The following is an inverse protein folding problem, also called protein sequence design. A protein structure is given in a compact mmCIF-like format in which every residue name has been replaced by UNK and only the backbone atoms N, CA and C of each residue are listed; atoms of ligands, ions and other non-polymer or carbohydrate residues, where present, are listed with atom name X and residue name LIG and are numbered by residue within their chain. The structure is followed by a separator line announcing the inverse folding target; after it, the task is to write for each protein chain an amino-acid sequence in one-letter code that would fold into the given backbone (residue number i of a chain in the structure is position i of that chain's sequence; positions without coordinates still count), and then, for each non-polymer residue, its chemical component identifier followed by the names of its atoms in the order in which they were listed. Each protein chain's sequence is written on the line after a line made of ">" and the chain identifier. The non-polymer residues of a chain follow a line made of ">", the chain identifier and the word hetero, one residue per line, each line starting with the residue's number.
data_IF_881764265868
#
_entry.id   IF_881764265868
#
_cell.length_a   1.000
_cell.length_b   1.000
_cell.length_c   1.000
_cell.angle_alpha   90.00
_cell.angle_beta   90.00
_cell.angle_gamma   90.00
#
_symmetry.space_group_name_H-M   'P 1'
#
loop_
_entity.id
_entity.type
_entity.pdbx_description
1 polymer ?
#
# COMPACT_ATOMS: atom_id res chain seq x y z
N UNK A 1 -8.13 -12.48 -2.27
CA UNK A 1 -8.22 -10.83 -1.42
C UNK A 1 -7.86 -9.85 -2.33
N UNK A 2 -9.26 -9.10 -3.35
CA UNK A 2 -8.97 -7.85 -4.11
C UNK A 2 -8.65 -6.50 -3.87
N UNK A 3 -8.33 -6.52 -2.42
CA UNK A 3 -8.08 -4.91 -1.75
C UNK A 3 -6.43 -5.40 -2.13
N UNK A 4 -5.55 -6.57 -1.97
CA UNK A 4 -3.91 -6.46 -2.59
C UNK A 4 -4.10 -6.40 -3.70
N UNK A 5 -4.44 -6.69 -4.53
CA UNK A 5 -4.40 -6.41 -6.11
C UNK A 5 -5.18 -4.89 -6.61
N UNK A 6 -6.23 -4.23 -5.62
CA UNK A 6 -6.50 -2.55 -6.20
C UNK A 6 -4.99 -1.77 -5.65
N UNK A 7 -4.53 -2.74 -4.06
CA UNK A 7 -2.97 -1.68 -4.29
C UNK A 7 -2.15 -1.91 -4.97
N UNK A 8 -1.67 -3.30 -5.21
CA UNK A 8 -1.19 -3.33 -6.19
C UNK A 8 -1.14 -2.35 -7.46
N UNK A 9 -2.33 -2.26 -8.09
CA UNK A 9 -2.85 -1.11 -9.43
C UNK A 9 -2.59 0.56 -9.11
N UNK A 10 -2.91 0.55 -7.44
CA UNK A 10 -1.98 1.92 -6.68
C UNK A 10 -0.69 2.80 -6.89
N UNK A 11 -0.39 1.44 -7.01
CA UNK A 11 1.49 1.41 -6.48
C UNK A 11 1.82 1.56 -8.14
N UNK A 12 1.39 0.29 -8.98
CA UNK A 12 1.72 0.43 -10.79
C UNK A 12 1.22 2.05 -11.11
N UNK A 13 0.16 2.42 -11.04
CA UNK A 13 -0.37 3.62 -11.24
C UNK A 13 0.73 5.07 -10.71
N UNK A 14 1.59 5.06 -9.90
CA UNK A 14 2.29 5.90 -9.30
C UNK A 14 4.18 5.28 -10.05
N UNK A 15 3.84 4.69 -11.12
CA UNK A 15 5.21 3.86 -11.51
C UNK A 15 6.47 3.01 -10.65
N UNK A 16 5.27 2.22 -9.96
CA UNK A 16 5.65 0.95 -9.02
C UNK A 16 6.45 1.77 -8.20
N UNK A 17 6.71 3.30 -7.92
CA UNK A 17 6.95 3.27 -6.19
C UNK A 17 6.13 4.50 -5.99
N UNK A 18 6.05 4.73 -4.63
CA UNK A 18 5.16 5.08 -3.86
C UNK A 18 5.17 5.87 -2.41
N UNK A 19 4.73 6.90 -2.06
CA UNK A 19 4.81 7.61 -0.74
C UNK A 19 4.11 6.57 0.09
N UNK A 20 4.02 6.38 1.68
CA UNK A 20 3.19 5.63 1.97
C UNK A 20 1.89 5.90 2.70
N UNK A 21 2.23 7.14 2.84
CA UNK A 21 0.93 8.35 3.04
C UNK A 21 0.24 8.91 2.12
N UNK A 22 0.90 8.48 0.82
CA UNK A 22 -0.38 8.71 -0.89
C UNK A 22 -1.13 7.26 -0.71
N UNK A 23 -0.40 6.19 -0.78
CA UNK A 23 -0.95 4.86 -0.63
C UNK A 23 -1.88 4.90 0.51
N UNK A 24 -1.77 5.43 1.66
CA UNK A 24 -2.99 5.26 2.59
C UNK A 24 -4.15 6.16 2.41
N UNK A 25 -3.62 7.11 1.74
CA UNK A 25 -5.39 7.97 1.52
C UNK A 25 -6.32 7.71 0.19
N UNK A 26 -5.48 7.40 -0.96
CA UNK A 26 -5.92 6.20 -1.80
C UNK A 26 -6.76 4.50 -1.62
N UNK A 27 -5.77 4.24 -0.77
CA UNK A 27 -6.58 3.14 -0.24
C UNK A 27 -7.98 3.12 0.57
N UNK A 28 -8.00 4.09 1.06
CA UNK A 28 -9.32 4.86 1.80
C UNK A 28 -10.10 4.75 0.78
N UNK A 29 -9.99 5.99 -0.31
CA UNK A 29 -10.26 6.79 -1.37
C UNK A 29 -11.13 5.70 -1.98
N UNK A 30 -10.69 4.81 -2.54
CA UNK A 30 -10.73 3.12 -3.47
C UNK A 30 -11.57 1.86 -2.41
N UNK A 31 -11.86 2.31 -0.90
CA UNK A 31 -12.86 1.97 -0.02
C UNK A 31 -11.99 0.52 0.47
N UNK A 32 -10.73 0.15 0.05
CA UNK A 32 -10.12 -0.63 0.44
C UNK A 32 -9.60 -0.88 1.89
N UNK A 33 -8.89 0.31 1.95
CA UNK A 33 -9.44 0.54 4.43
C UNK A 33 -10.62 0.96 4.39
N UNK A 34 -11.00 0.71 5.21
CA UNK A 34 -12.26 0.97 6.17
C UNK A 34 -12.06 1.80 7.98
N UNK A 35 -11.72 2.92 7.50
CA UNK A 35 -11.40 3.28 8.57
C UNK A 35 -12.39 3.58 10.12
N UNK A 36 -12.91 2.97 11.04
CA UNK A 36 -13.91 3.29 12.08
C UNK A 36 -13.26 4.15 12.90
N UNK A 37 -12.43 5.05 12.66
CA UNK A 37 -11.82 6.28 13.73
C UNK A 37 -12.13 7.35 14.22
N UNK A 38 -12.21 8.19 14.87
CA UNK A 38 -12.24 9.06 15.14
C UNK A 38 -11.57 10.49 14.43
N UNK A 39 -11.83 11.62 14.67
CA UNK A 39 -11.03 12.21 13.31
C UNK A 39 -9.70 12.17 14.25
N UNK A 40 -9.83 12.66 15.62
CA UNK A 40 -8.59 13.29 16.20
C UNK A 40 -7.15 11.94 15.75
N UNK A 41 -7.64 11.01 15.84
CA UNK A 41 -7.31 9.63 15.40
C UNK A 41 -7.11 8.63 14.30
N UNK A 42 -7.62 9.49 13.21
CA UNK A 42 -8.20 8.59 11.95
C UNK A 42 -6.64 8.65 11.21
N UNK A 43 -5.80 9.38 11.25
CA UNK A 43 -4.70 8.89 10.44
C UNK A 43 -3.86 7.98 11.18
N UNK A 44 -3.47 8.07 12.48
CA UNK A 44 -2.68 6.73 12.72
C UNK A 44 -3.34 5.38 12.52
N UNK A 45 -5.00 5.77 12.40
CA UNK A 45 -5.62 4.25 12.74
C UNK A 45 -5.89 3.42 11.05
N UNK A 46 -5.11 4.90 10.26
CA UNK A 46 -5.57 4.62 8.83
C UNK A 46 -3.73 4.11 8.53
N UNK A 47 -2.80 4.72 9.07
CA UNK A 47 -1.62 3.89 8.67
C UNK A 47 -1.52 2.53 9.28
N UNK A 48 -1.63 2.53 10.31
CA UNK A 48 -1.98 0.96 11.17
C UNK A 48 -2.55 0.02 10.22
N UNK A 49 -3.84 0.49 9.87
CA UNK A 49 -4.78 -0.83 9.04
C UNK A 49 -3.91 -0.84 7.35
N UNK A 50 -3.51 0.30 6.98
CA UNK A 50 -2.72 -0.06 6.00
C UNK A 50 -1.68 -0.87 5.90
N UNK A 51 -0.70 -0.79 7.19
CA UNK A 51 0.01 -1.64 7.17
C UNK A 51 0.43 -3.23 7.93
N UNK A 52 -1.48 -3.22 8.56
CA UNK A 52 -1.75 -4.90 8.62
C UNK A 52 -2.39 -5.44 7.73
N UNK A 53 -3.42 -5.02 7.34
CA UNK A 53 -4.11 -5.64 5.74
C UNK A 53 -3.48 -5.24 4.74
N UNK A 54 -2.50 -4.72 4.56
CA UNK A 54 -1.74 -4.53 2.78
C UNK A 54 -0.36 -4.50 3.09
N UNK A 55 -0.03 -3.66 3.61
CA UNK A 55 1.69 -3.97 3.04
C UNK A 55 2.44 -5.34 3.89
N UNK A 56 2.15 -5.39 4.91
CA UNK A 56 2.07 -6.66 5.74
C UNK A 56 2.18 -8.28 4.63
N UNK A 57 0.88 -8.20 4.39
CA UNK A 57 0.71 -9.50 3.43
C UNK A 57 1.53 -9.03 2.21
N UNK A 58 1.60 -8.22 1.49
CA UNK A 58 2.26 -7.92 0.55
C UNK A 58 3.81 -7.88 0.23
N UNK A 59 4.77 -7.82 1.24
CA UNK A 59 5.79 -8.04 2.00
C UNK A 59 6.20 -9.32 1.83
N UNK A 60 5.52 -9.76 2.85
CA UNK A 60 6.12 -10.89 4.00
C UNK A 60 5.25 -12.49 3.32
N UNK A 61 4.22 -12.38 2.82
CA UNK A 61 3.40 -13.48 1.63
C UNK A 61 3.64 -13.45 0.22
N UNK A 62 3.07 -12.11 -0.83
CA UNK A 62 3.41 -12.22 -1.71
C UNK A 62 4.91 -11.62 -1.78
N UNK A 63 6.08 -11.07 -1.28
CA UNK A 63 7.19 -10.06 -1.69
C UNK A 63 7.05 -9.48 -2.73
N UNK A 64 6.09 -9.38 -3.44
CA UNK A 64 5.43 -8.02 -4.58
C UNK A 64 6.24 -6.40 -4.32
N UNK A 65 6.18 -5.88 -3.00
CA UNK A 65 6.28 -5.02 -2.48
C UNK A 65 7.32 -5.16 -1.64
N UNK A 66 8.43 -3.65 -1.25
CA UNK A 66 9.06 -3.55 -0.71
C UNK A 66 9.05 -1.67 0.16
N UNK A 67 9.60 -1.36 1.07
CA UNK A 67 9.70 -0.48 1.93
C UNK A 67 10.80 0.06 2.52
N UNK A 68 11.03 1.54 2.60
CA UNK A 68 12.04 1.95 2.34
C UNK A 68 11.75 3.23 3.08
N UNK A 69 12.91 4.33 4.14
CA UNK A 69 12.70 4.99 4.96
C UNK A 69 14.05 6.40 4.07
N UNK A 70 13.10 7.31 3.37
CA UNK A 70 13.70 8.01 3.00
C UNK A 70 13.86 9.65 3.97
N UNK A 71 14.70 10.04 4.80
CA UNK A 71 14.54 10.75 5.91
C UNK A 71 13.34 10.96 6.91
N UNK A 72 12.05 11.69 6.59
CA UNK A 72 10.72 11.48 7.24
C UNK A 72 9.66 10.71 6.50
N UNK A 73 10.44 10.27 4.86
CA UNK A 73 8.85 9.83 3.92
C UNK A 73 9.35 8.12 4.31
N UNK A 74 8.49 7.58 4.00
CA UNK A 74 8.18 6.09 4.08
C UNK A 74 7.67 6.01 1.90
N UNK A 75 8.61 4.72 1.92
CA UNK A 75 8.41 4.74 0.35
C UNK A 75 8.02 3.22 0.01
N UNK A 76 6.49 2.81 -0.57
CA UNK A 76 6.63 1.85 -0.90
C UNK A 76 7.08 1.47 -2.70
N UNK A 77 7.52 0.53 -2.85
CA UNK A 77 8.02 0.12 -4.70
C UNK A 77 8.11 -1.10 -4.26
N UNK A 78 8.26 -1.49 -5.92
CA UNK A 78 7.75 -3.23 -6.34
C UNK A 78 9.11 -3.67 -6.02
N UNK A 79 9.39 -5.23 -5.72
CA UNK A 79 10.26 -5.94 -5.65
C UNK A 79 10.47 -6.13 -7.32
N UNK A 80 11.61 -6.95 -8.23
CA UNK A 80 11.34 -7.40 -9.12
C UNK A 80 10.44 -7.99 -9.86
N UNK A 81 9.97 -9.14 -8.66
CA UNK A 81 9.29 -10.18 -8.97
C UNK A 81 7.59 -9.41 -8.68
N UNK A 82 7.48 -8.57 -8.09
CA UNK A 82 6.28 -7.58 -8.17
C UNK A 82 6.00 -6.93 -9.23
N UNK A 83 6.74 -5.96 -10.14
CA UNK A 83 7.06 -5.62 -11.32
C UNK A 83 6.70 -6.47 -12.58
N UNK A 84 7.52 -7.92 -12.84
CA UNK A 84 6.68 -8.60 -13.49
C UNK A 84 5.24 -9.11 -13.45
N UNK A 85 4.88 -9.64 -12.03
CA UNK A 85 3.31 -9.78 -11.62
C UNK A 85 2.22 -8.80 -11.94
N UNK A 86 2.67 -7.82 -11.67
CA UNK A 86 1.94 -6.44 -12.18
C UNK A 86 1.61 -6.17 -13.69
N UNK A 87 2.57 -6.45 -14.42
CA UNK A 87 1.93 -6.84 -15.49
C UNK A 87 1.30 -7.70 -16.03
N UNK A 88 0.83 -8.77 -15.57
CA UNK A 88 -0.12 -9.74 -15.91
C UNK A 88 -1.38 -9.63 -14.69
N UNK A 89 -1.21 -8.77 -13.80
CA UNK A 89 -2.15 -8.87 -12.73
C UNK A 89 -3.57 -8.46 -13.27
N UNK A 90 -3.53 -7.15 -14.14
CA UNK A 90 -4.30 -6.20 -14.07
C UNK A 90 -3.86 -5.55 -15.62
#
# INVERSE_FOLDING_TARGET
>A
KPDLLVALKIIKEHDGRIQKKVLAVEAEERKILNIGARKENHSNARFASLDKKIIQPLINIWKFIDEEKIGKNRWIFFTDDGKNASEFLF
#
